data_IF_818196747202
#
_entry.id   IF_818196747202
#
_cell.length_a   1.000
_cell.length_b   1.000
_cell.length_c   1.000
_cell.angle_alpha   90.00
_cell.angle_beta   90.00
_cell.angle_gamma   90.00
#
_symmetry.space_group_name_H-M   'P 1'
#
loop_
_entity.id
_entity.type
_entity.pdbx_description
1 polymer ?
#
# COMPACT_ATOMS: atom_id res chain seq x y z
N UNK A 1 25.14 27.76 -6.41
CA UNK A 1 25.37 26.10 -6.00
C UNK A 1 25.30 26.49 -4.34
N UNK A 2 24.22 25.73 -3.69
CA UNK A 2 24.10 25.77 -2.26
C UNK A 2 24.66 24.08 -2.03
N UNK A 3 25.64 24.54 -0.72
CA UNK A 3 26.35 23.46 0.17
C UNK A 3 26.21 23.53 1.64
N UNK A 4 25.39 22.51 1.99
CA UNK A 4 25.21 22.09 3.60
C UNK A 4 26.15 21.16 4.42
N UNK A 5 26.93 21.62 5.27
CA UNK A 5 27.52 20.25 6.19
C UNK A 5 26.32 19.64 7.00
N UNK A 6 26.11 18.50 6.53
CA UNK A 6 24.76 17.40 7.26
C UNK A 6 25.54 16.84 8.44
N UNK A 7 25.14 16.52 9.05
CA UNK A 7 25.68 15.76 10.29
C UNK A 7 25.01 14.17 10.34
N UNK A 8 25.92 13.28 10.41
CA UNK A 8 25.77 11.65 10.37
C UNK A 8 25.69 11.22 11.83
N UNK A 9 24.36 10.04 11.91
CA UNK A 9 23.92 9.80 13.07
C UNK A 9 23.82 8.38 12.85
N UNK A 10 23.83 7.45 13.60
CA UNK A 10 23.72 6.09 13.72
C UNK A 10 22.25 5.65 14.24
N UNK A 11 21.19 5.30 13.38
CA UNK A 11 19.86 4.67 13.53
C UNK A 11 19.99 3.21 13.74
N UNK A 12 20.11 3.07 15.02
CA UNK A 12 20.10 1.50 15.19
C UNK A 12 21.22 0.75 15.02
N UNK A 13 21.00 -0.03 13.97
CA UNK A 13 22.97 -0.67 13.64
C UNK A 13 22.69 -0.09 12.15
N UNK A 14 22.41 0.59 11.35
CA UNK A 14 22.45 1.42 10.26
C UNK A 14 22.96 3.10 10.49
N UNK A 15 23.79 3.78 9.69
CA UNK A 15 24.21 5.17 9.09
C UNK A 15 23.09 5.33 8.55
N UNK A 16 22.90 6.78 9.65
CA UNK A 16 21.68 7.83 8.87
C UNK A 16 22.68 9.20 8.47
N UNK A 17 21.74 10.01 7.58
CA UNK A 17 22.22 11.41 7.44
C UNK A 17 21.21 12.28 7.69
N UNK A 18 21.09 13.21 8.50
CA UNK A 18 20.03 14.34 8.55
C UNK A 18 20.22 14.96 7.38
N UNK A 19 19.03 15.24 6.48
CA UNK A 19 18.59 16.18 5.19
C UNK A 19 18.05 17.14 5.95
N UNK A 20 18.92 18.57 5.38
CA UNK A 20 18.22 20.26 6.45
C UNK A 20 16.95 19.97 5.79
N UNK A 21 16.03 21.09 5.83
CA UNK A 21 14.79 21.44 5.29
C UNK A 21 14.78 21.72 3.80
N UNK A 22 15.78 22.40 3.21
CA UNK A 22 15.82 22.83 1.71
C UNK A 22 16.28 21.86 0.52
N UNK A 23 17.36 20.59 2.03
CA UNK A 23 17.14 19.26 0.50
C UNK A 23 16.13 18.35 0.88
N UNK A 24 14.84 18.37 1.63
CA UNK A 24 13.99 17.79 1.05
C UNK A 24 13.51 17.05 -0.07
N UNK A 25 13.34 15.65 0.30
CA UNK A 25 12.91 14.76 -1.00
C UNK A 25 11.18 15.03 -1.12
N UNK A 26 10.98 14.72 -2.17
CA UNK A 26 9.07 14.67 -1.91
C UNK A 26 8.56 12.82 -1.97
N UNK A 27 7.84 12.37 -1.19
CA UNK A 27 7.82 10.93 -0.91
C UNK A 27 8.62 10.48 0.06
N UNK A 28 8.53 8.96 -0.10
CA UNK A 28 9.08 8.17 1.16
C UNK A 28 10.62 7.63 0.85
N UNK A 29 10.75 7.50 -0.27
CA UNK A 29 11.57 6.88 -0.97
C UNK A 29 12.27 7.32 -1.82
N UNK A 30 14.28 6.87 -2.13
CA UNK A 30 15.03 7.16 -2.85
C UNK A 30 15.61 6.53 -3.15
N UNK A 31 16.55 6.73 -4.22
CA UNK A 31 17.30 5.55 -5.04
C UNK A 31 18.38 6.19 -4.76
N UNK A 32 19.41 5.20 -3.92
CA UNK A 32 20.80 5.49 -4.07
C UNK A 32 21.56 4.93 -4.71
N UNK A 33 22.80 5.77 -4.95
CA UNK A 33 23.65 4.95 -6.19
C UNK A 33 25.18 5.43 -5.86
N UNK A 34 26.46 4.83 -5.69
CA UNK A 34 27.81 4.86 -5.47
C UNK A 34 28.16 5.39 -6.80
N UNK A 35 28.99 6.83 -6.79
CA UNK A 35 29.98 6.61 -7.84
C UNK A 35 31.76 6.78 -6.85
N UNK A 36 32.37 6.08 -6.97
CA UNK A 36 33.93 6.28 -6.35
C UNK A 36 33.19 6.33 -5.15
N UNK A 37 33.85 7.72 -5.04
CA UNK A 37 33.93 8.27 -3.11
C UNK A 37 32.28 8.86 -3.04
N UNK A 38 31.15 8.86 -4.22
CA UNK A 38 30.44 10.32 -3.78
C UNK A 38 28.85 8.91 -3.75
N UNK A 39 28.24 9.14 -2.78
CA UNK A 39 26.81 8.75 -2.70
C UNK A 39 26.07 9.51 -3.35
N UNK A 40 24.80 9.35 -4.39
CA UNK A 40 23.87 10.07 -4.89
C UNK A 40 22.75 9.43 -4.78
N UNK A 41 21.91 10.37 -4.44
CA UNK A 41 20.70 10.24 -3.58
C UNK A 41 19.42 10.87 -4.48
N UNK A 42 18.62 10.14 -5.82
CA UNK A 42 17.74 10.62 -6.14
C UNK A 42 16.34 10.01 -5.69
N UNK A 43 15.37 10.84 -5.82
CA UNK A 43 13.72 10.67 -5.25
C UNK A 43 13.51 9.84 -6.19
N UNK A 44 12.93 9.00 -5.66
CA UNK A 44 11.92 7.85 -5.97
C UNK A 44 10.41 8.21 -6.76
N UNK A 45 9.99 9.01 -7.51
CA UNK A 45 8.38 9.31 -8.01
C UNK A 45 8.24 7.64 -8.17
N UNK A 46 7.02 7.42 -7.28
CA UNK A 46 6.34 6.30 -7.14
C UNK A 46 5.90 5.71 -9.14
N UNK A 47 6.13 4.69 -9.32
CA UNK A 47 5.98 4.42 -10.70
C UNK A 47 5.00 4.21 -11.05
N UNK A 48 4.38 5.40 -11.79
CA UNK A 48 3.61 5.70 -12.86
C UNK A 48 3.22 4.64 -14.08
N UNK A 49 2.50 4.24 -14.40
CA UNK A 49 2.57 3.50 -15.68
C UNK A 49 3.03 4.13 -16.98
N UNK A 50 3.63 4.20 -17.63
CA UNK A 50 4.02 4.88 -18.89
C UNK A 50 2.47 5.06 -19.33
N UNK A 51 2.80 6.30 -20.30
CA UNK A 51 1.53 7.00 -20.80
C UNK A 51 1.14 5.81 -22.01
N UNK A 52 -0.16 5.55 -22.36
CA UNK A 52 -0.89 4.96 -22.93
C UNK A 52 -0.19 3.24 -22.65
N UNK A 53 0.30 2.78 -21.71
CA UNK A 53 0.43 1.26 -20.99
C UNK A 53 -1.10 0.94 -21.21
N UNK A 54 -2.22 0.81 -21.02
CA UNK A 54 -3.48 0.46 -20.79
C UNK A 54 -3.74 0.75 -22.70
N UNK A 55 -3.23 1.17 -23.54
CA UNK A 55 -3.57 1.11 -24.71
C UNK A 55 -2.65 -0.19 -25.19
N UNK A 56 -1.82 -0.57 -24.56
CA UNK A 56 -1.10 -1.54 -25.33
C UNK A 56 -1.92 -3.10 -25.10
N UNK A 57 -2.86 -3.02 -23.92
CA UNK A 57 -3.53 -4.41 -23.76
C UNK A 57 -4.86 -4.23 -24.44
N UNK A 58 -5.14 -4.70 -26.08
CA UNK A 58 -6.21 -5.56 -26.55
C UNK A 58 -6.66 -6.30 -26.06
N UNK A 59 -8.09 -6.79 -25.29
CA UNK A 59 -8.57 -7.52 -25.71
C UNK A 59 -8.78 -8.74 -26.34
N UNK A 60 -8.03 -9.59 -26.02
CA UNK A 60 -7.90 -10.92 -26.70
C UNK A 60 -9.48 -11.83 -27.06
N UNK A 61 -9.55 -11.66 -28.51
CA UNK A 61 -11.18 -11.95 -28.31
C UNK A 61 -11.39 -13.30 -28.24
N UNK A 62 -10.43 -14.12 -28.34
CA UNK A 62 -9.98 -15.91 -27.73
C UNK A 62 -10.05 -15.89 -26.11
N UNK A 63 -10.06 -14.82 -25.80
CA UNK A 63 -10.04 -15.34 -23.98
C UNK A 63 -11.13 -15.89 -23.66
N UNK A 64 -11.71 -16.67 -23.62
CA UNK A 64 -13.09 -17.21 -22.79
C UNK A 64 -12.68 -17.54 -21.39
N UNK A 65 -13.75 -16.66 -20.58
CA UNK A 65 -13.53 -16.60 -18.87
C UNK A 65 -13.97 -17.88 -18.52
N UNK A 66 -12.98 -18.50 -17.86
CA UNK A 66 -13.43 -19.79 -17.17
C UNK A 66 -14.92 -19.80 -16.47
N UNK A 67 -15.72 -20.56 -16.47
CA UNK A 67 -16.72 -20.76 -15.54
C UNK A 67 -16.80 -20.03 -13.73
N UNK A 68 -17.51 -19.63 -13.43
CA UNK A 68 -17.06 -19.32 -11.87
C UNK A 68 -17.03 -20.50 -11.24
N UNK A 69 -15.95 -20.52 -9.94
CA UNK A 69 -15.68 -21.62 -8.96
C UNK A 69 -17.09 -21.59 -8.13
N UNK A 70 -17.55 -22.71 -7.89
CA UNK A 70 -18.30 -22.76 -7.49
C UNK A 70 -18.90 -22.74 -6.03
N UNK A 71 -19.64 -21.63 -5.88
CA UNK A 71 -19.87 -21.08 -4.55
C UNK A 71 -19.71 -21.81 -3.31
N UNK A 72 -18.68 -22.40 -2.96
CA UNK A 72 -19.17 -22.90 -1.32
C UNK A 72 -19.56 -22.22 -0.45
N UNK A 73 -20.90 -22.66 -0.06
CA UNK A 73 -21.26 -21.90 1.16
C UNK A 73 -20.58 -22.47 2.11
N UNK A 74 -20.00 -21.16 3.02
CA UNK A 74 -19.28 -21.97 3.98
C UNK A 74 -19.98 -21.89 5.06
N UNK A 75 -20.44 -23.19 5.18
CA UNK A 75 -21.64 -23.43 6.25
C UNK A 75 -20.98 -23.47 7.75
N UNK A 76 -21.70 -22.41 8.36
CA UNK A 76 -21.15 -21.89 9.86
C UNK A 76 -21.75 -22.92 10.36
N UNK A 77 -22.31 -24.02 10.66
CA UNK A 77 -22.61 -24.66 11.42
C UNK A 77 -21.33 -25.83 12.31
N UNK A 78 -20.24 -25.67 11.80
CA UNK A 78 -18.75 -26.41 12.10
C UNK A 78 -17.87 -25.16 12.64
N UNK A 79 -18.33 -24.04 13.23
CA UNK A 79 -17.54 -23.54 14.05
C UNK A 79 -18.22 -24.04 15.60
N UNK A 80 -17.55 -24.54 16.42
CA UNK A 80 -17.86 -24.65 17.53
C UNK A 80 -17.81 -23.44 18.50
N UNK A 81 -18.68 -22.41 18.48
CA UNK A 81 -18.39 -21.46 19.09
C UNK A 81 -18.22 -21.53 20.30
N UNK A 82 -17.20 -21.14 21.34
CA UNK A 82 -17.36 -20.93 22.71
C UNK A 82 -18.47 -20.36 23.10
N UNK A 83 -19.04 -20.62 24.11
CA UNK A 83 -19.79 -20.42 25.06
C UNK A 83 -19.76 -18.99 25.59
N UNK A 84 -18.55 -18.40 25.12
CA UNK A 84 -18.55 -17.15 25.28
C UNK A 84 -19.66 -16.27 25.24
N UNK A 85 -20.36 -16.00 26.56
CA UNK A 85 -20.60 -14.13 26.63
C UNK A 85 -21.42 -12.92 25.54
N UNK A 86 -22.65 -13.41 25.79
CA UNK A 86 -23.59 -12.27 25.49
C UNK A 86 -23.00 -11.11 26.33
N UNK A 87 -22.26 -10.19 25.56
CA UNK A 87 -22.54 -9.11 25.59
C UNK A 87 -22.59 -8.33 24.28
N UNK A 88 -23.54 -7.09 24.26
CA UNK A 88 -24.42 -6.57 22.98
C UNK A 88 -23.07 -5.47 22.77
N UNK A 89 -22.82 -5.54 21.23
CA UNK A 89 -21.92 -5.20 20.16
C UNK A 89 -22.59 -3.65 20.17
N UNK A 90 -22.36 -2.97 20.45
CA UNK A 90 -23.38 -1.16 20.51
C UNK A 90 -23.54 -0.87 18.97
N UNK A 91 -23.10 -1.23 17.73
CA UNK A 91 -23.10 -0.64 16.63
C UNK A 91 -24.36 -1.19 15.75
N UNK A 92 -24.70 -2.44 16.24
CA UNK A 92 -25.93 -3.21 15.40
C UNK A 92 -27.16 -2.54 15.11
N UNK A 93 -27.07 -1.25 15.79
CA UNK A 93 -28.70 -0.54 15.29
C UNK A 93 -28.47 0.29 14.21
N UNK A 94 -27.55 0.60 14.20
CA UNK A 94 -27.10 1.34 12.42
C UNK A 94 -27.67 0.83 11.12
N UNK A 95 -27.83 -0.63 11.13
CA UNK A 95 -27.60 -0.92 9.89
C UNK A 95 -29.03 -1.66 9.19
N UNK A 96 -30.04 -1.10 10.15
CA UNK A 96 -31.42 -1.34 9.91
C UNK A 96 -32.16 -0.06 9.62
N UNK A 97 -31.85 0.99 9.71
CA UNK A 97 -32.79 2.31 9.50
C UNK A 97 -32.15 2.94 7.55
N UNK A 98 -31.16 1.82 7.12
CA UNK A 98 -30.79 2.56 5.72
C UNK A 98 -31.59 2.02 4.47
N UNK A 99 -32.30 0.79 4.78
CA UNK A 99 -33.42 -0.43 3.84
C UNK A 99 -34.74 0.12 3.86
N UNK A 100 -35.38 1.08 4.56
CA UNK A 100 -36.74 1.96 4.42
C UNK A 100 -36.27 3.29 3.59
N UNK A 101 -36.25 3.31 3.33
CA UNK A 101 -36.37 4.73 2.11
C UNK A 101 -35.87 4.47 0.76
N UNK A 102 -36.89 3.47 0.38
CA UNK A 102 -37.37 3.36 -1.29
C UNK A 102 -38.65 2.53 -1.57
#
# INVERSE_FOLDING_TARGET
MMELIAKIFQNGRSQAVRIPKEFRFKGSEVKIRKKGNKVILEPMEAEQWPEGFWELFTADEDFMAPAPLPVQAFSLRAIPLPICLFQPLPWLKYYTESKNLR
#
